data_IF_235128640242
#
_entry.id   IF_235128640242
#
_cell.length_a   1.000
_cell.length_b   1.000
_cell.length_c   1.000
_cell.angle_alpha   90.00
_cell.angle_beta   90.00
_cell.angle_gamma   90.00
#
_symmetry.space_group_name_H-M   'P 1'
#
loop_
_entity.id
_entity.type
_entity.pdbx_description
1 polymer ?
#
# COMPACT_ATOMS: atom_id res chain seq x y z
N UNK A 1 31.94 16.87 27.40
CA UNK A 1 31.67 15.75 26.52
C UNK A 1 31.59 16.64 24.81
N UNK A 2 32.12 16.06 23.56
CA UNK A 2 32.63 16.24 22.36
C UNK A 2 31.21 15.94 21.96
N UNK A 3 29.99 16.89 21.26
CA UNK A 3 29.45 16.36 20.30
C UNK A 3 29.24 15.46 19.58
N UNK A 4 27.99 14.39 19.11
CA UNK A 4 28.80 13.44 18.34
C UNK A 4 28.98 13.57 16.77
N UNK A 5 29.65 13.28 15.73
CA UNK A 5 30.07 14.06 14.48
C UNK A 5 28.14 13.78 14.14
N UNK A 6 27.35 15.05 14.38
CA UNK A 6 25.58 15.14 13.75
C UNK A 6 25.72 15.56 12.12
N UNK A 7 25.86 13.94 11.50
CA UNK A 7 25.23 14.60 9.81
C UNK A 7 24.31 15.83 9.51
N UNK A 8 23.60 15.30 10.16
CA UNK A 8 22.05 16.68 10.54
C UNK A 8 22.54 17.94 10.53
N UNK A 9 21.75 18.87 9.88
CA UNK A 9 22.09 20.04 9.57
C UNK A 9 20.33 21.25 9.76
N UNK A 10 20.30 21.29 11.25
CA UNK A 10 19.69 22.31 11.72
C UNK A 10 19.57 24.20 11.25
N UNK A 11 20.13 24.13 10.34
CA UNK A 11 20.08 25.71 10.08
C UNK A 11 19.74 25.33 8.37
N UNK A 12 19.48 24.41 7.98
CA UNK A 12 18.37 23.83 6.99
C UNK A 12 17.47 23.60 6.95
N UNK A 13 16.98 22.98 7.94
CA UNK A 13 15.56 23.01 8.58
C UNK A 13 14.79 24.37 9.42
N UNK A 14 15.87 24.76 9.27
CA UNK A 14 15.55 26.60 10.00
C UNK A 14 14.96 27.49 8.82
N UNK A 15 15.93 27.25 7.86
CA UNK A 15 15.61 28.16 6.38
C UNK A 15 14.53 27.62 5.64
N UNK A 16 14.14 26.08 5.50
CA UNK A 16 12.90 25.55 5.11
C UNK A 16 12.06 26.39 5.69
N UNK A 17 11.86 25.98 7.19
CA UNK A 17 10.62 26.42 8.44
C UNK A 17 10.26 27.58 8.03
N UNK A 18 11.28 28.86 7.34
CA UNK A 18 11.01 30.31 7.69
C UNK A 18 10.42 30.33 6.26
N UNK A 19 10.61 29.86 4.90
CA UNK A 19 10.26 30.17 3.62
C UNK A 19 8.83 29.21 3.74
N UNK A 20 8.85 28.61 4.62
CA UNK A 20 7.69 27.29 4.23
C UNK A 20 6.47 28.46 5.20
N UNK A 21 6.82 28.65 6.36
CA UNK A 21 6.09 29.99 7.35
C UNK A 21 6.07 30.81 6.43
N UNK A 22 6.41 31.29 5.53
CA UNK A 22 6.29 32.98 4.77
C UNK A 22 5.05 33.21 4.15
N UNK A 23 4.73 31.51 3.26
CA UNK A 23 3.60 31.59 2.51
C UNK A 23 2.65 30.63 2.62
N UNK A 24 2.85 30.40 4.18
CA UNK A 24 1.91 29.27 4.91
C UNK A 24 0.22 30.49 4.54
N UNK A 25 -1.13 29.60 4.40
CA UNK A 25 -2.22 30.41 4.76
C UNK A 25 -2.23 30.23 6.59
N UNK A 26 -3.27 31.08 6.99
CA UNK A 26 -3.88 31.16 8.14
C UNK A 26 -3.95 30.29 9.29
N UNK A 27 -3.33 29.92 10.39
CA UNK A 27 -3.49 29.07 11.35
C UNK A 27 -2.93 27.96 11.06
N UNK A 28 -1.96 27.59 9.67
CA UNK A 28 -1.10 26.66 9.30
C UNK A 28 -0.23 26.35 10.24
N UNK A 29 -0.08 25.17 10.45
CA UNK A 29 1.31 25.03 11.43
C UNK A 29 1.80 23.73 11.12
N UNK A 30 2.99 23.44 10.74
CA UNK A 30 4.07 22.39 9.97
C UNK A 30 3.34 20.83 11.35
N UNK A 31 3.31 20.02 10.92
CA UNK A 31 2.91 18.86 11.75
C UNK A 31 4.54 18.13 11.71
N UNK A 32 5.64 18.44 12.46
CA UNK A 32 7.09 18.20 12.71
C UNK A 32 6.68 16.73 13.53
N UNK A 33 7.60 15.55 13.68
CA UNK A 33 7.47 14.81 14.35
C UNK A 33 9.17 14.21 14.43
N UNK A 34 9.94 13.67 15.51
CA UNK A 34 10.97 12.72 15.83
C UNK A 34 10.89 11.26 14.66
N UNK A 35 12.06 10.73 14.01
CA UNK A 35 12.67 10.15 13.65
C UNK A 35 13.82 9.42 14.15
N UNK A 36 14.07 8.04 13.81
CA UNK A 36 15.63 7.26 14.23
C UNK A 36 16.67 8.14 13.80
N UNK A 37 17.78 8.02 14.55
CA UNK A 37 18.65 8.53 13.90
C UNK A 37 19.23 7.47 12.57
N UNK A 38 19.78 8.60 12.09
CA UNK A 38 20.20 7.89 10.53
C UNK A 38 19.04 7.13 9.27
N UNK A 39 17.99 6.87 10.53
CA UNK A 39 16.51 6.14 9.64
C UNK A 39 15.46 7.00 9.37
N UNK A 40 14.57 6.64 8.70
CA UNK A 40 13.48 6.83 7.69
C UNK A 40 12.39 6.67 8.99
N UNK A 41 12.37 6.03 10.06
CA UNK A 41 11.34 5.56 10.48
C UNK A 41 10.95 6.78 12.03
N UNK A 42 10.09 6.27 12.65
CA UNK A 42 9.25 7.29 13.72
C UNK A 42 10.28 6.30 14.72
N UNK A 43 10.54 7.92 15.83
CA UNK A 43 10.86 7.02 17.04
C UNK A 43 10.43 6.16 18.15
N UNK A 44 10.98 4.99 18.63
CA UNK A 44 9.60 4.17 19.32
C UNK A 44 9.61 4.72 20.24
N UNK A 45 8.17 4.07 21.14
CA UNK A 45 7.71 3.98 22.43
C UNK A 45 6.32 5.36 21.98
N UNK A 46 6.57 5.95 21.20
CA UNK A 46 5.23 7.05 20.74
C UNK A 46 4.82 6.78 19.58
N UNK A 47 3.32 7.02 19.34
CA UNK A 47 2.50 6.94 18.24
C UNK A 47 2.89 8.68 17.97
N UNK A 48 3.71 8.57 16.39
CA UNK A 48 4.40 10.58 15.71
C UNK A 48 2.92 11.05 15.75
N UNK A 49 1.74 10.20 15.39
CA UNK A 49 0.43 11.41 14.89
C UNK A 49 -0.07 11.83 16.30
N UNK A 50 0.25 11.49 17.69
CA UNK A 50 0.50 12.24 18.74
C UNK A 50 1.36 13.18 19.38
N UNK A 51 2.34 12.93 18.71
CA UNK A 51 3.73 13.30 19.29
C UNK A 51 4.59 14.49 18.12
N UNK A 52 3.47 15.75 17.80
CA UNK A 52 3.99 16.62 17.23
C UNK A 52 4.68 17.38 17.96
N UNK A 53 5.65 18.13 17.24
CA UNK A 53 6.19 19.03 17.41
C UNK A 53 6.46 20.56 16.93
N UNK A 54 6.76 20.91 18.02
CA UNK A 54 7.08 22.99 17.68
C UNK A 54 8.50 22.83 16.75
N UNK A 55 8.96 23.99 15.69
CA UNK A 55 9.89 24.32 15.13
C UNK A 55 11.33 24.06 15.89
N UNK A 56 11.11 24.41 17.40
CA UNK A 56 11.97 24.56 18.14
C UNK A 56 12.49 22.97 18.85
N UNK A 57 11.51 22.56 18.90
CA UNK A 57 11.65 21.21 19.57
C UNK A 57 12.43 20.36 18.22
N UNK A 58 11.70 20.36 16.82
CA UNK A 58 12.59 19.64 15.76
C UNK A 58 13.65 20.17 15.81
N UNK A 59 14.29 21.41 15.88
CA UNK A 59 15.69 22.07 15.85
C UNK A 59 16.28 21.03 17.15
N UNK A 60 15.91 21.25 18.25
CA UNK A 60 16.93 20.46 19.32
C UNK A 60 17.01 19.24 19.32
N UNK A 61 15.92 18.34 18.45
CA UNK A 61 16.05 16.83 18.39
C UNK A 61 16.78 16.57 17.27
N UNK A 62 16.62 17.66 16.49
CA UNK A 62 17.77 17.44 14.98
C UNK A 62 19.98 17.37 14.98
N UNK A 63 19.57 18.82 16.15
CA UNK A 63 20.56 19.34 17.10
C UNK A 63 21.76 17.85 17.88
N UNK A 64 20.41 16.62 18.04
CA UNK A 64 20.94 15.60 18.94
C UNK A 64 21.43 14.56 17.89
N UNK A 65 21.05 14.56 16.67
CA UNK A 65 21.41 13.58 15.13
C UNK A 65 20.09 12.95 14.97
N UNK A 66 19.25 13.12 15.50
CA UNK A 66 17.58 12.61 15.09
C UNK A 66 17.42 13.51 14.25
N UNK A 67 16.66 12.57 12.50
CA UNK A 67 16.06 13.13 11.74
C UNK A 67 14.85 13.49 11.80
N UNK A 68 14.26 14.51 11.21
CA UNK A 68 12.95 15.01 11.31
C UNK A 68 12.03 14.60 10.18
N UNK A 69 10.55 14.40 10.58
CA UNK A 69 9.47 14.13 9.19
C UNK A 69 8.97 15.72 9.51
N UNK A 70 8.28 16.01 8.59
CA UNK A 70 7.29 17.23 8.11
C UNK A 70 5.86 15.76 7.56
N UNK A 71 5.18 16.40 7.76
CA UNK A 71 3.58 15.42 7.54
C UNK A 71 2.64 15.94 7.11
N UNK A 72 1.66 16.33 6.12
CA UNK A 72 0.56 16.38 5.66
C UNK A 72 -0.70 15.85 6.14
N UNK A 73 -1.18 16.27 6.75
CA UNK A 73 -2.62 15.78 7.49
C UNK A 73 -3.95 15.93 7.07
N UNK A 74 -4.94 15.05 7.82
CA UNK A 74 -6.43 15.66 6.88
C UNK A 74 -6.92 16.62 7.17
N UNK A 75 -6.32 17.69 8.15
CA UNK A 75 -6.49 18.83 8.60
C UNK A 75 -6.07 20.14 8.35
N UNK A 76 -5.07 19.75 7.19
CA UNK A 76 -3.92 21.01 7.23
C UNK A 76 -4.26 20.79 5.72
N UNK A 77 -3.51 22.58 4.71
CA UNK A 77 -3.31 21.97 2.91
C UNK A 77 -2.87 21.64 2.70
N UNK A 78 -1.20 20.96 3.44
CA UNK A 78 0.15 20.70 2.96
C UNK A 78 -0.47 19.85 1.90
N UNK A 79 0.12 19.61 1.50
CA UNK A 79 0.36 18.34 -0.10
C UNK A 79 1.52 18.66 -0.40
N UNK A 80 2.26 17.35 -0.68
CA UNK A 80 3.62 16.93 -1.03
C UNK A 80 3.90 16.13 -1.83
N UNK A 81 4.12 16.76 -3.38
CA UNK A 81 4.42 15.56 -4.27
C UNK A 81 5.87 15.33 -4.36
N UNK A 82 6.12 13.81 -4.02
CA UNK A 82 7.67 13.15 -3.73
C UNK A 82 7.59 12.66 -5.02
N UNK A 83 8.81 13.01 -6.20
CA UNK A 83 8.65 12.30 -7.25
C UNK A 83 10.36 11.91 -7.19
N UNK A 84 9.96 10.40 -6.92
CA UNK A 84 11.55 9.30 -7.10
C UNK A 84 12.06 9.29 -8.40
N UNK A 85 11.04 9.34 -9.84
CA UNK A 85 12.13 9.78 -10.89
C UNK A 85 11.36 11.09 -12.00
N UNK A 86 12.11 11.73 -11.90
CA UNK A 86 12.25 12.72 -12.90
C UNK A 86 12.08 12.90 -14.06
N UNK A 87 12.44 11.57 -14.89
CA UNK A 87 11.85 11.36 -16.05
C UNK A 87 10.43 11.13 -16.34
N UNK A 88 9.86 10.25 -15.33
CA UNK A 88 8.21 10.05 -15.32
C UNK A 88 7.75 11.29 -14.84
N UNK A 89 8.26 12.47 -14.37
CA UNK A 89 7.42 13.69 -13.91
C UNK A 89 8.12 14.89 -14.64
N UNK A 90 8.01 14.89 -15.84
CA UNK A 90 8.94 16.28 -16.57
C UNK A 90 8.39 17.56 -15.92
N UNK A 91 7.19 17.45 -16.00
CA UNK A 91 6.82 18.65 -15.72
C UNK A 91 5.78 19.11 -14.01
N UNK A 92 6.31 20.04 -13.36
CA UNK A 92 5.93 20.14 -12.05
C UNK A 92 5.35 21.43 -12.21
N UNK A 93 4.41 21.96 -10.83
CA UNK A 93 4.37 23.44 -11.02
C UNK A 93 5.29 23.84 -10.00
N UNK A 94 5.80 24.85 -10.47
CA UNK A 94 7.19 25.72 -9.60
C UNK A 94 6.84 25.77 -8.27
N UNK A 95 7.53 25.59 -7.05
CA UNK A 95 7.16 25.74 -5.58
C UNK A 95 8.58 25.60 -5.13
N UNK A 96 8.59 25.50 -3.63
CA UNK A 96 9.69 25.12 -2.76
C UNK A 96 10.44 23.54 -3.05
N UNK A 97 11.17 23.11 -3.51
CA UNK A 97 11.88 21.82 -3.32
C UNK A 97 12.70 21.49 -2.32
N UNK A 98 12.80 20.49 -2.32
CA UNK A 98 13.88 19.80 -1.36
C UNK A 98 14.29 18.72 -1.94
N UNK A 99 15.64 18.33 -2.52
CA UNK A 99 16.10 17.19 -2.64
C UNK A 99 16.48 16.11 -2.08
N UNK A 100 16.24 15.18 -2.40
CA UNK A 100 16.33 13.75 -1.48
C UNK A 100 17.44 13.42 -1.21
N UNK A 101 17.85 12.17 -0.26
CA UNK A 101 18.86 11.56 -0.21
C UNK A 101 19.87 11.16 -1.08
N UNK A 102 19.34 10.08 -2.12
CA UNK A 102 19.83 9.72 -3.41
C UNK A 102 19.78 10.83 -4.42
N UNK A 103 19.88 11.87 -3.86
CA UNK A 103 19.93 13.09 -5.28
C UNK A 103 19.25 13.05 -6.29
N UNK A 104 18.83 11.78 -6.78
CA UNK A 104 17.90 11.87 -7.96
C UNK A 104 16.27 12.59 -7.59
N UNK A 105 15.89 12.41 -6.54
CA UNK A 105 14.77 12.53 -6.15
C UNK A 105 14.05 13.91 -5.78
N UNK A 106 12.89 14.43 -5.80
CA UNK A 106 12.26 15.66 -5.15
C UNK A 106 10.97 16.13 -4.08
N UNK A 107 11.01 16.49 -3.06
CA UNK A 107 9.76 16.48 -2.75
C UNK A 107 9.52 17.85 -2.92
N UNK A 108 8.56 18.11 -3.42
CA UNK A 108 7.59 19.79 -4.15
C UNK A 108 6.46 19.56 -3.16
N UNK A 109 6.19 20.77 -2.40
CA UNK A 109 5.57 21.17 -1.06
C UNK A 109 4.33 22.10 -1.79
N UNK A 110 3.34 22.32 -1.83
CA UNK A 110 2.32 23.26 -1.84
C UNK A 110 1.23 23.17 -0.78
N UNK A 111 0.43 23.98 -1.07
CA UNK A 111 -1.05 24.29 -0.33
C UNK A 111 -2.24 24.05 -0.94
N UNK A 112 -2.71 22.74 -0.66
CA UNK A 112 -3.97 22.80 -1.43
C UNK A 112 -5.46 23.00 -0.71
N UNK A 113 -5.43 24.62 -0.70
CA UNK A 113 -6.36 25.73 0.17
C UNK A 113 -7.83 24.94 -0.36
N UNK A 114 -8.02 24.24 -1.41
CA UNK A 114 -10.05 23.81 -1.82
C UNK A 114 -9.52 22.32 -1.33
N UNK A 115 -8.78 21.51 -1.00
CA UNK A 115 -8.61 20.38 -0.58
C UNK A 115 -8.76 19.31 -1.68
N UNK A 116 -8.63 20.23 -3.00
CA UNK A 116 -9.02 18.88 -4.25
C UNK A 116 -7.66 18.29 -4.40
N UNK A 117 -6.32 18.40 -4.10
CA UNK A 117 -5.33 17.76 -4.27
C UNK A 117 -5.39 16.81 -3.02
N UNK A 118 -5.93 17.16 -1.58
CA UNK A 118 -5.61 16.28 -0.61
C UNK A 118 -5.76 14.72 -0.47
N UNK A 119 -5.17 14.03 -1.60
CA UNK A 119 -5.49 12.69 -1.80
C UNK A 119 -4.17 12.28 -1.64
N UNK A 120 -3.81 10.85 -1.15
CA UNK A 120 -3.01 9.79 -1.13
C UNK A 120 -2.79 9.20 -2.41
N UNK A 121 -1.81 9.17 -3.46
CA UNK A 121 -1.60 8.58 -4.65
C UNK A 121 0.04 8.38 -4.82
N UNK A 122 -0.29 6.87 -4.72
CA UNK A 122 1.16 6.01 -4.86
C UNK A 122 1.09 5.89 -6.04
N UNK A 123 2.33 6.16 -6.52
CA UNK A 123 2.68 5.44 -8.09
C UNK A 123 3.61 4.07 -7.66
N UNK A 124 3.65 3.79 -8.54
CA UNK A 124 5.22 2.85 -8.44
C UNK A 124 6.69 3.25 -8.70
N UNK A 125 6.51 3.84 -9.72
CA UNK A 125 7.99 4.64 -10.07
C UNK A 125 8.27 6.11 -10.03
N UNK A 126 7.07 6.79 -10.43
CA UNK A 126 7.43 8.13 -10.59
C UNK A 126 7.88 8.50 -9.41
N UNK A 127 6.80 8.02 -7.81
CA UNK A 127 7.29 8.77 -6.80
C UNK A 127 5.71 8.63 -5.93
N UNK A 128 5.31 9.86 -4.87
CA UNK A 128 3.79 9.55 -4.52
C UNK A 128 3.44 11.38 -4.40
N UNK A 129 2.07 11.81 -4.53
CA UNK A 129 1.43 12.42 -3.96
C UNK A 129 0.91 12.25 -2.37
N UNK A 130 1.55 12.92 -1.09
CA UNK A 130 1.85 12.36 0.18
C UNK A 130 0.96 13.86 0.60
N UNK A 131 -0.55 13.20 0.88
CA UNK A 131 -1.37 14.95 1.30
C UNK A 131 -1.97 14.07 2.82
N UNK A 132 -2.51 13.19 3.14
CA UNK A 132 -2.97 12.71 4.52
C UNK A 132 -2.41 11.85 5.17
N UNK A 133 -1.90 12.09 6.34
CA UNK A 133 -1.07 11.24 7.61
C UNK A 133 -0.07 10.57 6.60
N UNK A 134 0.39 11.13 5.91
CA UNK A 134 2.13 10.82 4.81
C UNK A 134 3.04 11.73 5.06
N UNK A 135 4.00 11.59 5.06
CA UNK A 135 5.41 12.34 5.47
C UNK A 135 6.37 12.31 4.74
N UNK A 136 7.91 13.13 4.52
CA UNK A 136 8.47 12.80 3.95
C UNK A 136 9.66 13.61 5.13
N UNK A 137 10.80 13.13 4.85
CA UNK A 137 12.11 13.97 5.47
C UNK A 137 12.20 15.35 5.34
N UNK A 138 12.43 16.09 6.57
CA UNK A 138 12.70 17.15 6.51
C UNK A 138 14.17 17.72 6.06
N UNK A 139 14.46 18.85 5.30
CA UNK A 139 15.95 19.10 5.14
C UNK A 139 16.64 19.27 6.29
N UNK A 140 17.59 19.00 5.96
CA UNK A 140 18.73 18.71 7.23
C UNK A 140 18.89 17.18 8.20
N UNK A 141 17.70 16.67 7.39
CA UNK A 141 17.67 15.20 7.79
C UNK A 141 18.80 14.38 6.97
N UNK A 142 19.49 13.56 7.45
CA UNK A 142 20.32 12.49 6.65
C UNK A 142 20.38 10.87 6.93
N UNK A 143 20.08 9.90 6.14
CA UNK A 143 19.83 8.26 5.78
C UNK A 143 21.04 8.05 4.83
N UNK A 144 21.96 7.41 5.67
CA UNK A 144 23.14 7.16 4.83
C UNK A 144 22.84 6.47 2.94
N UNK A 145 23.63 6.45 2.43
CA UNK A 145 23.36 6.04 0.83
C UNK A 145 24.49 4.62 0.97
N UNK A 146 24.11 3.71 0.60
CA UNK A 146 25.25 2.67 -0.37
C UNK A 146 26.20 2.77 -1.04
N UNK A 147 27.10 2.26 -1.03
CA UNK A 147 28.57 2.62 -2.35
C UNK A 147 27.45 2.72 -4.46
N UNK A 148 26.57 1.72 -3.99
CA UNK A 148 25.78 1.62 -5.61
C UNK A 148 25.13 2.58 -5.42
N UNK A 149 24.24 3.16 -4.24
CA UNK A 149 23.36 3.95 -5.25
C UNK A 149 24.60 5.61 -4.87
N UNK A 150 25.16 5.64 -4.16
CA UNK A 150 26.01 6.59 -4.45
C UNK A 150 26.95 6.79 -6.20
N UNK A 151 27.18 5.68 -6.61
CA UNK A 151 28.26 5.76 -7.58
C UNK A 151 27.11 6.41 -8.73
N UNK A 152 25.66 6.12 -8.56
CA UNK A 152 24.70 6.17 -9.65
C UNK A 152 24.71 8.23 -9.39
N UNK A 153 25.35 8.26 -8.50
CA UNK A 153 24.73 9.97 -8.67
C UNK A 153 25.61 10.87 -9.34
N UNK A 154 25.40 11.79 -10.26
CA UNK A 154 26.24 12.72 -10.41
C UNK A 154 26.73 13.16 -9.77
N UNK A 155 28.31 13.51 -9.97
CA UNK A 155 29.75 13.58 -9.03
C UNK A 155 29.81 14.87 -8.86
N UNK A 156 28.88 16.12 -8.65
CA UNK A 156 28.85 17.36 -8.22
C UNK A 156 27.83 17.07 -7.31
N UNK A 157 26.68 15.89 -7.31
CA UNK A 157 26.02 15.75 -6.12
C UNK A 157 26.43 14.74 -4.93
N UNK A 158 27.63 14.11 -5.41
CA UNK A 158 28.20 13.15 -4.47
C UNK A 158 28.54 13.63 -2.65
N UNK A 159 29.19 14.77 -2.45
CA UNK A 159 29.33 15.25 -1.31
C UNK A 159 28.22 15.36 -0.68
N UNK A 160 26.93 15.21 -1.15
CA UNK A 160 25.75 15.98 -0.38
C UNK A 160 25.29 14.40 -0.44
N UNK A 161 25.52 12.68 -1.00
CA UNK A 161 25.01 11.32 -0.59
C UNK A 161 24.50 11.64 0.45
N UNK A 162 23.27 10.91 0.68
CA UNK A 162 22.39 10.82 2.26
C UNK A 162 21.81 12.10 2.73
N UNK A 163 22.11 13.36 2.24
CA UNK A 163 21.18 14.50 2.78
C UNK A 163 20.40 14.88 2.21
N UNK A 164 19.72 15.46 3.08
CA UNK A 164 18.26 16.01 2.55
C UNK A 164 18.50 17.69 2.60
N UNK A 165 18.45 18.11 1.48
CA UNK A 165 18.47 19.52 1.67
C UNK A 165 17.54 20.42 0.57
N UNK A 166 17.28 21.58 0.86
CA UNK A 166 16.65 22.44 0.23
C UNK A 166 17.53 22.65 -1.58
N UNK A 167 16.48 22.73 -2.52
CA UNK A 167 16.80 22.39 -3.65
C UNK A 167 16.83 24.18 -4.49
N UNK A 168 15.74 24.99 -3.85
CA UNK A 168 15.84 25.71 -4.49
C UNK A 168 14.86 26.82 -3.44
N UNK A 169 15.20 27.91 -3.34
CA UNK A 169 14.25 29.25 -2.65
C UNK A 169 12.91 29.94 -3.29
N UNK A 170 11.91 29.22 -4.02
CA UNK A 170 11.02 29.38 -4.34
C UNK A 170 9.96 29.54 -3.20
N UNK A 171 8.96 30.78 -3.75
CA UNK A 171 7.44 30.43 -2.88
C UNK A 171 6.67 29.49 -3.04
N UNK A 172 6.44 28.88 -1.91
CA UNK A 172 5.01 27.65 -1.88
C UNK A 172 4.22 28.21 -2.65
N UNK A 173 3.69 27.72 -3.51
CA UNK A 173 2.31 27.92 -4.40
C UNK A 173 1.42 27.12 -3.79
N UNK A 174 -0.04 27.10 -4.16
CA UNK A 174 -1.21 26.12 -4.57
C UNK A 174 -1.16 25.48 -5.02
N UNK A 175 -2.22 24.02 -4.94
CA UNK A 175 -2.44 23.44 -5.87
C UNK A 175 -3.91 22.62 -6.02
N UNK A 176 -4.40 22.49 -7.12
CA UNK A 176 -5.78 21.35 -7.36
C UNK A 176 -5.00 20.50 -7.59
N UNK A 177 -5.96 19.40 -7.59
CA UNK A 177 -6.36 18.23 -8.58
C UNK A 177 -5.68 18.17 -9.57
N UNK A 178 -6.38 18.88 -10.82
CA UNK A 178 -5.93 19.05 -11.87
C UNK A 178 -4.66 19.73 -12.52
N UNK A 179 -4.11 20.15 -11.68
CA UNK A 179 -2.68 20.69 -11.67
C UNK A 179 -1.24 19.80 -11.50
N UNK A 180 -1.87 18.50 -10.42
CA UNK A 180 -1.15 17.67 -10.72
C UNK A 180 -0.17 16.98 -11.27
N UNK A 181 0.81 16.61 -12.08
CA UNK A 181 1.43 16.09 -13.14
C UNK A 181 0.44 14.65 -13.42
N UNK A 182 0.24 14.41 -15.10
CA UNK A 182 -0.67 13.14 -15.56
C UNK A 182 -0.65 11.96 -14.66
N UNK A 183 0.82 11.60 -14.38
CA UNK A 183 1.51 10.00 -13.87
C UNK A 183 0.27 10.25 -12.97
N UNK A 184 0.01 11.24 -11.64
CA UNK A 184 -0.93 10.97 -10.67
C UNK A 184 -2.29 11.17 -10.68
N UNK A 185 -2.75 11.77 -11.43
CA UNK A 185 -3.91 12.11 -12.17
C UNK A 185 -4.79 10.85 -12.66
N UNK A 186 -3.81 9.94 -14.06
CA UNK A 186 -4.03 9.03 -14.72
C UNK A 186 -3.90 8.01 -13.20
N UNK A 187 -3.61 7.76 -12.48
CA UNK A 187 -2.74 6.79 -11.43
C UNK A 187 -4.07 7.12 -10.50
N UNK A 188 -4.62 8.16 -10.26
CA UNK A 188 -5.66 8.04 -9.22
C UNK A 188 -6.90 8.03 -10.32
N UNK A 189 -8.13 8.27 -11.50
CA UNK A 189 -8.69 7.41 -12.10
C UNK A 189 -8.58 6.43 -12.12
N UNK A 190 -7.52 5.32 -12.73
CA UNK A 190 -7.11 3.53 -12.09
C UNK A 190 -7.96 3.51 -10.78
N UNK A 191 -7.09 4.00 -9.45
CA UNK A 191 -7.50 3.52 -8.08
C UNK A 191 -9.07 3.86 -8.11
N UNK A 192 -9.72 4.70 -8.92
CA UNK A 192 -11.29 5.14 -8.45
C UNK A 192 -12.00 4.37 -8.83
N UNK A 193 -11.39 3.88 -10.21
CA UNK A 193 -12.03 2.74 -11.32
C UNK A 193 -12.18 1.74 -10.73
N UNK A 194 -11.07 1.20 -10.08
CA UNK A 194 -10.93 0.07 -9.29
C UNK A 194 -12.07 0.09 -7.98
N UNK A 195 -12.22 0.99 -7.02
CA UNK A 195 -12.76 0.79 -5.95
C UNK A 195 -14.59 1.06 -6.46
N UNK A 196 -15.09 1.27 -7.24
CA UNK A 196 -16.41 1.66 -7.95
C UNK A 196 -16.17 0.15 -8.40
N UNK A 197 -15.89 -0.47 -9.14
CA UNK A 197 -15.80 -1.66 -9.83
C UNK A 197 -15.99 -2.65 -8.75
N UNK A 198 -14.73 -2.62 -7.37
CA UNK A 198 -15.37 -3.29 -6.21
C UNK A 198 -16.71 -3.06 -5.09
N UNK A 199 -17.38 -1.59 -5.02
CA UNK A 199 -18.32 -1.34 -4.92
C UNK A 199 -20.25 -2.13 -5.95
N UNK A 200 -19.92 -1.92 -6.92
CA UNK A 200 -20.77 -2.43 -7.63
C UNK A 200 -20.62 -3.80 -7.67
N UNK A 201 -19.31 -4.87 -7.42
CA UNK A 201 -19.45 -6.18 -7.36
C UNK A 201 -19.99 -6.71 -6.08
N UNK A 202 -19.57 -5.73 -4.72
CA UNK A 202 -20.77 -5.59 -3.77
C UNK A 202 -21.98 -5.38 -3.76
N UNK A 203 -22.09 -4.44 -4.24
CA UNK A 203 -23.52 -3.94 -4.77
C UNK A 203 -24.53 -5.46 -5.36
N UNK A 204 -23.88 -6.20 -6.21
CA UNK A 204 -24.22 -7.16 -6.87
C UNK A 204 -24.31 -8.60 -6.57
N UNK A 205 -23.80 -8.79 -4.83
CA UNK A 205 -23.53 -9.84 -4.33
C UNK A 205 -24.40 -10.05 -4.00
N UNK A 206 -25.15 -11.22 -4.55
CA UNK A 206 -25.84 -12.13 -3.77
C UNK A 206 -26.04 -12.72 -2.38
N UNK A 207 -26.95 -12.15 -1.56
CA UNK A 207 -26.68 -12.94 -0.28
C UNK A 207 -27.32 -14.02 -0.38
N UNK A 208 -26.37 -14.89 0.11
CA UNK A 208 -27.05 -15.92 0.07
C UNK A 208 -27.72 -16.18 1.52
N UNK A 209 -29.11 -16.84 0.78
CA UNK A 209 -29.81 -17.15 1.33
C UNK A 209 -30.43 -18.71 1.86
N UNK A 210 -29.73 -19.46 1.18
CA UNK A 210 -29.43 -21.07 1.49
C UNK A 210 -29.59 -21.04 2.75
N UNK A 211 -30.06 -22.22 3.02
CA UNK A 211 -30.33 -22.93 4.48
C UNK A 211 -28.46 -23.45 4.77
N UNK A 212 -27.55 -23.36 5.56
CA UNK A 212 -26.33 -24.33 5.34
C UNK A 212 -27.47 -25.75 5.79
N UNK A 213 -27.34 -26.57 4.67
CA UNK A 213 -27.75 -27.49 4.48
C UNK A 213 -26.44 -28.66 4.93
N UNK A 214 -26.13 -28.80 6.17
CA UNK A 214 -25.20 -30.08 6.16
C UNK A 214 -24.28 -30.27 5.96
N UNK A 215 -23.56 -29.34 4.68
CA UNK A 215 -22.26 -30.19 4.22
C UNK A 215 -20.78 -29.36 4.78
N UNK A 216 -19.55 -30.29 5.00
CA UNK A 216 -18.60 -29.99 5.46
C UNK A 216 -18.33 -28.80 4.40
N UNK A 217 -18.14 -27.36 5.48
CA UNK A 217 -17.11 -26.17 4.67
C UNK A 217 -15.83 -26.39 4.74
N UNK A 218 -15.47 -26.08 3.61
CA UNK A 218 -13.85 -25.42 3.05
C UNK A 218 -13.53 -24.80 3.92
N UNK A 219 -12.22 -25.20 4.70
CA UNK A 219 -11.14 -25.19 4.98
C UNK A 219 -10.42 -23.53 4.71
N UNK A 220 -10.72 -23.35 2.98
CA UNK A 220 -10.21 -22.09 2.71
C UNK A 220 -10.87 -21.13 3.36
N UNK A 221 -12.43 -21.29 4.00
CA UNK A 221 -12.84 -19.83 4.19
C UNK A 221 -12.03 -19.72 6.36
N UNK A 222 -11.84 -20.86 6.81
CA UNK A 222 -11.32 -20.49 8.24
C UNK A 222 -9.97 -20.52 8.30
N UNK A 223 -8.68 -20.26 6.71
CA UNK A 223 -7.29 -19.23 6.93
C UNK A 223 -7.68 -18.27 7.24
N UNK A 224 -6.68 -17.80 7.90
CA UNK A 224 -6.24 -16.09 8.90
C UNK A 224 -5.08 -16.04 7.39
N UNK A 225 -4.66 -14.44 7.95
CA UNK A 225 -3.48 -13.99 7.57
C UNK A 225 -2.19 -14.96 7.87
N UNK A 226 -1.91 -15.50 9.00
CA UNK A 226 -0.88 -15.90 9.91
C UNK A 226 -0.31 -16.91 8.86
N UNK A 227 -2.13 -17.91 8.51
CA UNK A 227 -1.59 -19.38 8.07
C UNK A 227 -1.50 -19.30 6.15
N UNK A 228 -1.46 -17.87 5.44
CA UNK A 228 -1.04 -17.87 4.41
C UNK A 228 0.23 -17.73 4.03
N UNK A 229 0.36 -16.31 5.18
CA UNK A 229 1.74 -15.32 4.92
C UNK A 229 2.86 -16.06 5.49
N UNK A 230 2.55 -16.65 6.77
CA UNK A 230 3.31 -17.31 8.01
C UNK A 230 4.24 -16.18 8.92
N UNK A 231 3.12 -15.07 8.77
CA UNK A 231 3.62 -13.88 9.13
C UNK A 231 2.21 -13.30 10.58
N UNK A 232 2.47 -13.50 11.86
CA UNK A 232 1.83 -13.25 13.39
C UNK A 232 1.53 -11.50 13.08
N UNK A 233 0.72 -11.27 13.86
CA UNK A 233 0.16 -10.14 14.48
C UNK A 233 2.00 -9.04 14.88
N UNK A 234 2.40 -7.81 14.09
CA UNK A 234 3.57 -7.14 14.32
C UNK A 234 3.44 -6.64 15.76
N UNK A 235 2.44 -6.51 16.18
CA UNK A 235 1.91 -5.56 17.41
C UNK A 235 2.28 -4.50 17.36
N UNK A 236 2.05 -3.99 16.26
CA UNK A 236 2.47 -2.33 15.58
C UNK A 236 3.63 -2.23 14.83
N UNK A 237 4.99 -3.20 14.91
CA UNK A 237 5.63 -3.31 14.44
C UNK A 237 6.02 -3.15 12.66
N UNK A 238 6.54 -2.22 12.31
CA UNK A 238 7.03 -2.39 10.85
C UNK A 238 8.14 -3.46 10.29
N UNK A 239 7.57 -4.36 9.56
CA UNK A 239 8.11 -5.45 9.06
C UNK A 239 8.35 -4.88 7.32
N UNK A 240 9.22 -6.00 6.48
CA UNK A 240 9.67 -5.86 5.04
C UNK A 240 8.74 -6.94 5.07
N UNK A 241 7.89 -6.52 4.00
CA UNK A 241 6.79 -7.26 3.08
C UNK A 241 7.63 -8.51 2.57
N UNK A 242 6.38 -9.83 2.28
CA UNK A 242 7.01 -10.51 2.01
C UNK A 242 7.87 -10.98 0.34
N UNK A 243 8.81 -11.76 0.53
CA UNK A 243 9.18 -11.34 -1.18
C UNK A 243 8.03 -12.18 -1.91
N UNK A 244 7.39 -12.75 -1.72
CA UNK A 244 6.66 -13.24 -2.54
C UNK A 244 5.72 -12.45 -3.21
N UNK A 245 5.74 -11.23 -2.27
CA UNK A 245 4.31 -10.23 -3.07
C UNK A 245 5.00 -9.57 -3.75
N UNK A 246 6.27 -8.67 -3.02
CA UNK A 246 7.23 -7.12 -3.60
C UNK A 246 8.55 -7.06 -2.80
N UNK A 247 8.41 -7.75 -1.65
CA UNK A 247 9.28 -7.47 -0.84
C UNK A 247 9.69 -6.41 -0.20
N UNK A 248 10.73 -5.51 0.35
CA UNK A 248 11.00 -4.47 0.64
C UNK A 248 12.72 -3.88 0.58
N UNK A 249 12.57 -2.34 0.08
CA UNK A 249 13.59 -2.25 -0.13
C UNK A 249 14.00 -0.97 1.30
N UNK A 250 13.32 -0.91 1.89
CA UNK A 250 13.78 -0.18 3.59
C UNK A 250 13.46 -0.97 4.46
N UNK A 251 12.85 -2.37 4.20
CA UNK A 251 12.29 -3.29 5.08
C UNK A 251 11.04 -2.92 6.07
N UNK A 252 10.27 -1.87 5.89
CA UNK A 252 9.44 -1.05 6.61
C UNK A 252 7.86 -1.03 5.76
N UNK A 253 7.69 -1.42 4.99
CA UNK A 253 6.67 -1.30 4.23
C UNK A 253 5.66 -2.61 4.47
N UNK A 254 5.36 -3.19 5.63
CA UNK A 254 4.72 -4.13 5.92
C UNK A 254 4.21 -3.60 7.20
N UNK A 255 3.03 -4.26 7.88
CA UNK A 255 2.65 -4.57 9.24
C UNK A 255 1.24 -5.54 9.35
N UNK A 256 1.35 -6.52 10.51
CA UNK A 256 -0.06 -6.87 10.72
C UNK A 256 -0.55 -7.04 11.78
N UNK A 257 -1.66 -6.71 11.39
CA UNK A 257 -2.39 -6.27 12.57
C UNK A 257 -4.20 -6.85 12.27
N UNK A 258 -5.38 -7.12 13.38
CA UNK A 258 -6.46 -7.29 12.97
C UNK A 258 -6.88 -8.94 11.89
N UNK A 259 -6.27 -9.37 11.86
CA UNK A 259 -6.40 -10.21 11.56
C UNK A 259 -6.02 -9.99 9.59
N UNK A 260 -5.52 -8.90 9.19
CA UNK A 260 -4.81 -8.51 8.02
C UNK A 260 -3.36 -7.85 7.74
N UNK A 261 -2.81 -8.15 6.57
CA UNK A 261 -1.51 -8.03 6.26
C UNK A 261 -1.58 -6.06 5.42
N UNK A 262 -1.20 -5.38 6.02
CA UNK A 262 -1.10 -4.03 5.63
C UNK A 262 -0.18 -3.93 4.53
N UNK A 263 -0.11 -3.41 3.35
CA UNK A 263 1.05 -2.88 2.66
C UNK A 263 0.93 -1.66 2.42
N UNK A 264 1.54 -0.70 2.81
CA UNK A 264 1.72 0.41 2.50
C UNK A 264 2.76 1.39 1.47
N UNK A 265 3.02 0.47 0.89
CA UNK A 265 3.66 0.76 -0.61
C UNK A 265 2.72 1.39 -1.65
N UNK A 266 1.62 0.46 -1.94
CA UNK A 266 0.41 -0.24 -1.91
C UNK A 266 -0.83 0.72 -1.87
N UNK A 267 -0.72 0.86 -0.61
CA UNK A 267 -2.03 1.81 0.46
C UNK A 267 -3.01 0.74 0.36
N UNK A 268 -2.82 -0.86 0.42
CA UNK A 268 -4.25 -1.53 0.99
C UNK A 268 -3.77 -2.30 1.63
N UNK A 269 -4.71 -3.46 2.41
CA UNK A 269 -4.49 -4.04 3.09
C UNK A 269 -5.37 -5.63 2.78
N UNK A 270 -4.31 -6.52 3.17
CA UNK A 270 -4.92 -8.24 2.40
C UNK A 270 -5.44 -9.21 3.69
N UNK A 271 -6.58 -9.78 3.49
CA UNK A 271 -6.76 -11.01 4.68
C UNK A 271 -6.53 -12.18 3.63
N UNK A 272 -6.37 -13.16 4.61
CA UNK A 272 -6.13 -14.46 3.54
C UNK A 272 -6.50 -14.99 2.44
N UNK A 273 -7.95 -14.83 1.87
CA UNK A 273 -8.40 -14.72 0.13
C UNK A 273 -7.52 -13.81 -0.49
N UNK A 274 -7.65 -12.25 -0.43
CA UNK A 274 -6.76 -11.26 -1.16
C UNK A 274 -5.33 -11.46 -1.13
N UNK A 275 -4.97 -12.16 -0.10
CA UNK A 275 -3.91 -12.63 -0.07
C UNK A 275 -3.21 -14.02 -1.54
N UNK A 276 -4.01 -14.93 -0.61
CA UNK A 276 -4.12 -15.96 -2.08
C UNK A 276 -4.79 -16.04 -3.42
N UNK A 277 -5.32 -14.91 -3.76
CA UNK A 277 -5.18 -13.89 -4.88
C UNK A 277 -4.46 -14.63 -5.81
N UNK A 278 -3.29 -12.95 -4.59
CA UNK A 278 -2.04 -12.35 -5.36
C UNK A 278 -1.48 -13.78 -5.45
N UNK A 279 -0.68 -14.55 -4.72
CA UNK A 279 -0.24 -15.97 -5.28
C UNK A 279 -0.44 -17.00 -6.09
N UNK A 280 -1.90 -16.94 -6.32
CA UNK A 280 -2.42 -18.18 -7.23
C UNK A 280 -2.17 -16.95 -8.58
N UNK A 281 -1.90 -15.86 -8.94
CA UNK A 281 -1.62 -14.69 -9.88
C UNK A 281 -3.15 -14.18 -10.61
N UNK A 282 -3.46 -14.29 -9.61
CA UNK A 282 -5.54 -13.80 -9.81
C UNK A 282 -5.47 -12.46 -10.36
N UNK A 283 -4.44 -11.31 -9.52
CA UNK A 283 -4.25 -10.07 -8.79
C UNK A 283 -3.16 -9.86 -8.37
N UNK A 284 -2.48 -8.45 -8.76
CA UNK A 284 -1.45 -7.55 -7.94
C UNK A 284 -1.87 -7.53 -6.56
N UNK A 285 -0.98 -7.45 -5.85
CA UNK A 285 -0.97 -6.67 -4.90
C UNK A 285 -2.33 -4.97 -4.63
N UNK A 286 -2.28 -4.30 -5.58
CA UNK A 286 -3.00 -3.47 -5.80
C UNK A 286 -4.50 -3.58 -5.83
N UNK A 287 -4.26 -4.26 -6.81
CA UNK A 287 -5.50 -5.43 -7.56
C UNK A 287 -6.84 -6.01 -6.50
N UNK A 288 -5.44 -6.80 -5.39
CA UNK A 288 -6.51 -7.48 -4.87
C UNK A 288 -6.69 -7.17 -3.84
N UNK A 289 -5.77 -5.88 -3.00
CA UNK A 289 -5.99 -5.56 -1.87
C UNK A 289 -7.48 -4.70 -1.71
N UNK A 290 -7.83 -4.09 -0.44
CA UNK A 290 -8.40 -3.26 0.08
C UNK A 290 -8.11 -2.10 0.75
N UNK A 291 -8.14 -1.20 -0.29
CA UNK A 291 -7.59 0.45 -0.23
C UNK A 291 -7.47 0.92 1.81
N UNK A 292 -6.13 1.41 1.58
CA UNK A 292 -6.71 1.79 3.45
C UNK A 292 -7.88 3.03 3.78
N UNK A 293 -8.33 2.49 4.55
CA UNK A 293 -9.66 3.36 4.94
C UNK A 293 -10.99 3.08 3.67
N UNK A 294 -11.09 2.05 3.30
CA UNK A 294 -11.59 1.63 1.85
C UNK A 294 -12.62 0.51 2.65
N UNK A 295 -13.78 0.09 2.00
CA UNK A 295 -14.78 -1.15 2.56
C UNK A 295 -14.73 -2.50 1.79
N UNK A 296 -14.21 -2.50 0.57
CA UNK A 296 -14.01 -4.02 -0.40
C UNK A 296 -13.11 -3.89 -0.80
N UNK A 297 -12.59 -5.46 -0.74
CA UNK A 297 -11.01 -6.10 -1.20
C UNK A 297 -11.72 -6.09 -2.84
N UNK A 298 -10.53 -5.86 -3.88
CA UNK A 298 -10.73 -6.11 -4.91
C UNK A 298 -11.09 -7.06 -5.27
N UNK A 299 -10.80 -8.21 -5.51
CA UNK A 299 -11.18 -9.81 -5.77
C UNK A 299 -12.53 -10.33 -5.09
N UNK A 300 -13.22 -11.10 -5.66
CA UNK A 300 -14.39 -11.58 -5.33
C UNK A 300 -14.60 -13.09 -4.77
N UNK A 301 -14.77 -12.85 -3.68
CA UNK A 301 -15.02 -14.19 -3.03
C UNK A 301 -16.23 -15.23 -3.81
N UNK A 302 -16.76 -14.70 -4.15
CA UNK A 302 -18.38 -15.78 -5.03
C UNK A 302 -17.72 -16.08 -6.35
N UNK A 303 -16.95 -15.31 -6.56
CA UNK A 303 -16.58 -15.95 -8.20
C UNK A 303 -15.88 -16.68 -7.97
N UNK A 304 -16.27 -18.12 -9.14
CA UNK A 304 -16.78 -19.57 -9.08
C UNK A 304 -15.47 -19.69 -9.64
N UNK A 305 -14.84 -19.20 -10.77
CA UNK A 305 -13.00 -19.23 -10.81
C UNK A 305 -11.90 -18.80 -10.33
N UNK A 306 -12.49 -17.63 -9.48
CA UNK A 306 -11.07 -17.57 -8.40
C UNK A 306 -11.36 -18.00 -7.72
N UNK A 307 -12.38 -18.52 -7.04
CA UNK A 307 -12.60 -19.34 -5.36
C UNK A 307 -11.89 -20.81 -6.38
N UNK A 308 -12.02 -21.25 -6.88
CA UNK A 308 -11.28 -22.83 -7.85
C UNK A 308 -10.03 -22.07 -8.20
N UNK A 309 -9.11 -21.56 -8.35
CA UNK A 309 -8.07 -21.06 -8.48
C UNK A 309 -7.44 -21.27 -7.39
N UNK A 310 -7.67 -20.05 -6.18
CA UNK A 310 -7.38 -19.65 -5.25
C UNK A 310 -7.67 -21.41 -4.28
N UNK A 311 -8.65 -21.76 -4.26
CA UNK A 311 -8.58 -23.00 -3.48
C UNK A 311 -7.46 -24.34 -4.04
N UNK A 312 -7.40 -24.25 -5.60
CA UNK A 312 -6.26 -25.25 -6.05
C UNK A 312 -5.09 -24.76 -5.15
N UNK A 313 -4.72 -23.42 -5.61
CA UNK A 313 -3.09 -23.25 -5.08
C UNK A 313 -3.42 -23.34 -3.43
N UNK A 314 -4.53 -23.22 -3.06
CA UNK A 314 -4.02 -23.49 -1.19
C UNK A 314 -3.87 -25.31 -1.00
N UNK A 315 -4.41 -26.02 -1.81
CA UNK A 315 -4.44 -26.89 -1.67
C UNK A 315 -2.78 -28.29 -1.96
N UNK A 316 -2.14 -27.09 -3.19
CA UNK A 316 -1.06 -27.38 -3.76
C UNK A 316 -0.08 -27.13 -3.02
N UNK A 317 0.10 -26.20 -1.96
CA UNK A 317 0.86 -25.60 -1.20
C UNK A 317 0.66 -26.17 0.20
N UNK A 318 -0.13 -27.13 0.89
CA UNK A 318 -0.30 -27.83 2.02
C UNK A 318 -1.49 -26.91 2.65
N UNK A 319 -1.44 -25.67 2.17
CA UNK A 319 -2.57 -24.54 3.41
C UNK A 319 -3.75 -25.25 3.32
N UNK A 320 -4.03 -26.39 2.95
CA UNK A 320 -5.48 -26.57 3.10
C UNK A 320 -5.82 -28.27 2.92
N UNK A 321 -6.19 -29.22 3.36
CA UNK A 321 -6.34 -30.70 3.72
C UNK A 321 -6.07 -30.94 2.21
N UNK A 322 -5.96 -31.89 1.42
CA UNK A 322 -5.81 -32.70 0.19
C UNK A 322 -7.37 -33.30 -0.18
N UNK A 323 -8.02 -33.69 1.14
CA UNK A 323 -9.49 -34.04 0.87
C UNK A 323 -10.49 -32.43 1.10
N UNK A 324 -9.93 -31.14 1.29
CA UNK A 324 -10.75 -30.02 1.95
C UNK A 324 -11.90 -30.74 0.68
N UNK A 325 -13.27 -30.53 1.20
CA UNK A 325 -14.56 -30.08 -0.50
C UNK A 325 -14.31 -28.49 -0.72
N UNK A 326 -14.20 -28.70 -1.99
CA UNK A 326 -14.34 -27.85 -3.06
C UNK A 326 -15.95 -26.58 -2.74
N UNK A 327 -15.35 -25.65 -2.58
CA UNK A 327 -16.49 -24.53 -2.45
C UNK A 327 -17.54 -24.72 -3.32
N UNK A 328 -19.18 -23.98 -3.52
CA UNK A 328 -20.27 -24.36 -4.29
C UNK A 328 -19.65 -23.77 -5.46
N UNK A 329 -19.61 -22.66 -5.27
CA UNK A 329 -19.27 -22.22 -6.61
C UNK A 329 -18.04 -22.20 -7.34
N UNK A 330 -17.15 -22.44 -6.73
CA UNK A 330 -15.88 -23.67 -7.57
C UNK A 330 -16.16 -24.55 -8.19
N UNK A 331 -16.91 -25.32 -7.35
CA UNK A 331 -17.86 -26.67 -8.24
C UNK A 331 -18.21 -26.38 -9.39
N UNK A 332 -19.13 -25.03 -9.22
CA UNK A 332 -20.51 -24.93 -10.26
C UNK A 332 -19.32 -24.56 -11.48
N UNK A 333 -18.75 -23.57 -11.96
CA UNK A 333 -17.48 -23.12 -12.30
C UNK A 333 -16.84 -24.46 -13.49
N UNK A 334 -16.16 -25.19 -12.17
CA UNK A 334 -15.30 -26.45 -12.50
C UNK A 334 -16.24 -27.04 -13.79
N UNK A 335 -17.29 -27.56 -13.12
CA UNK A 335 -18.24 -28.46 -14.07
C UNK A 335 -19.07 -27.33 -15.11
N UNK A 336 -19.06 -26.16 -15.14
CA UNK A 336 -19.23 -25.71 -16.37
C UNK A 336 -18.02 -25.67 -17.53
N UNK A 337 -17.58 -25.15 -17.30
CA UNK A 337 -15.95 -25.05 -17.90
C UNK A 337 -15.12 -26.03 -18.64
N UNK A 338 -15.79 -27.57 -17.64
CA UNK A 338 -15.48 -28.94 -18.03
C UNK A 338 -16.40 -29.05 -19.16
N UNK A 339 -17.62 -28.74 -19.50
CA UNK A 339 -18.65 -28.82 -19.93
C UNK A 339 -19.65 -30.35 -19.65
N UNK A 340 -19.65 -30.21 -18.20
CA UNK A 340 -20.47 -31.22 -17.42
C UNK A 340 -21.72 -31.09 -17.12
N UNK A 341 -21.75 -29.60 -17.23
CA UNK A 341 -23.38 -29.41 -17.08
C UNK A 341 -23.34 -27.55 -17.60
N UNK A 342 -24.59 -27.54 -18.50
CA UNK A 342 -24.71 -26.28 -18.99
C UNK A 342 -24.99 -25.40 -18.20
N UNK A 343 -24.88 -23.62 -18.51
CA UNK A 343 -25.52 -22.55 -17.29
C UNK A 343 -26.57 -22.37 -17.38
N UNK A 344 -27.57 -22.83 -17.79
CA UNK A 344 -28.76 -22.89 -17.94
C UNK A 344 -29.37 -23.95 -17.16
N UNK A 345 -28.64 -25.03 -17.33
CA UNK A 345 -29.03 -26.06 -16.15
C UNK A 345 -28.89 -26.19 -14.85
N UNK A 346 -28.20 -25.10 -14.20
CA UNK A 346 -27.87 -24.73 -13.05
C UNK A 346 -28.89 -24.22 -12.03
N UNK A 347 -29.26 -25.20 -11.10
CA UNK A 347 -30.33 -24.98 -10.32
C UNK A 347 -30.57 -23.29 -9.16
N UNK A 348 -31.32 -22.69 -8.70
CA UNK A 348 -31.35 -22.12 -7.88
C UNK A 348 -30.25 -22.73 -6.58
N UNK A 349 -29.79 -21.68 -6.06
CA UNK A 349 -28.51 -21.27 -5.31
C UNK A 349 -27.46 -22.24 -5.55
N UNK A 350 -26.95 -22.03 -6.88
CA UNK A 350 -25.85 -22.40 -7.64
C UNK A 350 -26.05 -23.82 -6.78
N UNK A 351 -26.97 -24.70 -7.34
CA UNK A 351 -26.89 -26.13 -7.47
C UNK A 351 -26.72 -26.81 -8.81
N UNK A 352 -25.59 -28.12 -9.05
CA UNK A 352 -25.61 -28.93 -9.83
C UNK A 352 -26.78 -29.45 -10.26
N UNK A 353 -27.56 -30.29 -11.03
CA UNK A 353 -28.71 -31.09 -11.09
C UNK A 353 -27.97 -32.81 -11.30
N UNK A 354 -27.95 -33.87 -10.80
CA UNK A 354 -27.72 -34.64 -10.48
C UNK A 354 -26.74 -35.59 -11.76
N UNK A 355 -27.03 -35.11 -12.67
CA UNK A 355 -26.17 -35.63 -13.72
C UNK A 355 -25.02 -34.88 -13.65
N UNK A 356 -25.09 -33.73 -13.68
CA UNK A 356 -23.90 -32.63 -14.18
C UNK A 356 -23.21 -33.14 -12.75
N UNK A 357 -23.72 -33.30 -11.48
CA UNK A 357 -23.04 -33.26 -10.42
C UNK A 357 -21.76 -34.77 -10.42
N UNK A 358 -22.16 -35.90 -10.72
CA UNK A 358 -22.11 -36.98 -11.19
C UNK A 358 -20.54 -37.16 -12.48
N UNK A 359 -21.15 -36.24 -12.56
CA UNK A 359 -20.12 -36.09 -14.34
C UNK A 359 -19.03 -35.52 -13.92
N UNK A 360 -19.19 -34.21 -13.33
CA UNK A 360 -17.93 -33.08 -12.62
C UNK A 360 -17.19 -34.23 -11.86
N UNK A 361 -17.38 -35.10 -10.73
CA UNK A 361 -16.84 -35.36 -9.78
C UNK A 361 -15.72 -36.86 -10.79
N UNK A 362 -16.57 -37.82 -11.44
CA UNK A 362 -15.63 -38.25 -12.69
C UNK A 362 -14.49 -37.91 -13.40
N UNK A 363 -15.32 -36.42 -13.68
CA UNK A 363 -14.15 -35.85 -14.65
C UNK A 363 -12.67 -35.22 -14.11
N UNK A 364 -13.07 -34.93 -12.44
CA UNK A 364 -11.96 -34.18 -11.75
C UNK A 364 -11.19 -35.56 -11.28
N UNK A 365 -11.85 -36.70 -10.85
CA UNK A 365 -10.99 -38.11 -10.99
C UNK A 365 -10.21 -37.87 -11.80
N UNK A 366 -11.24 -38.35 -13.42
CA UNK A 366 -9.63 -38.44 -14.44
C UNK A 366 -8.73 -37.69 -14.54
N UNK A 367 -8.89 -36.21 -14.00
CA UNK A 367 -7.99 -35.41 -14.13
C UNK A 367 -6.70 -34.81 -13.09
N UNK A 368 -7.03 -35.99 -12.31
CA UNK A 368 -6.52 -36.38 -11.01
C UNK A 368 -6.82 -35.32 -9.79
N UNK A 369 -8.10 -34.00 -10.06
CA UNK A 369 -8.27 -33.53 -9.24
C UNK A 369 -9.13 -34.10 -8.18
N UNK A 370 -8.60 -34.33 -7.03
CA UNK A 370 -9.40 -34.78 -5.20
C UNK A 370 -10.52 -33.43 -4.92
N UNK A 371 -12.14 -33.70 -5.32
CA UNK A 371 -12.93 -32.69 -4.98
C UNK A 371 -13.06 -32.16 -3.42
N UNK A 372 -12.56 -33.21 -2.70
CA UNK A 372 -13.14 -33.64 -1.52
C UNK A 372 -14.69 -34.03 -1.24
N UNK A 373 -14.94 -34.46 -1.98
CA UNK A 373 -16.81 -34.72 -2.50
C UNK A 373 -17.00 -36.23 -2.60
N UNK A 374 -17.38 -36.64 -2.19
CA UNK A 374 -17.43 -38.60 -2.09
C UNK A 374 -19.13 -38.60 -3.15
#
# INVERSE_FOLDING_TARGET
>A
MALPDTKTNPEELLKFHTRLMKYAPRGYNPFYFVLEIGGKEPKQGISWKNNRKTITEALYWMRRGHNIAICATAKDPLCIVDVDDLAQVPEIKPTLQVTSRKRIGRHNYFFAIDGTAKRNIPTKDAGEVRSVWQYVLAPGSYVPCSEEEINRMPDCEKPYAGRYTLNNELPINTITFEELPEVYTARYAEMKKLEVDATIRELKREKYTGKNIGGKKSALWDLDITDVSGVSDTRGRYIPMPSVIHGSETGHNCKVSNGLMHCWRHSVCHNAFSYLCMLAGIASCERAGRPHGGRFFGVNAQDGETVFKVWMYAKEHGMIPEDDPIPRSALVYYAVDRGCCKKSEIQEGNRLPILGYTLTLLVAKQEGINLGRN
#
